data_IF_481758824800
#
_entry.id   IF_481758824800
#
_cell.length_a   1.000
_cell.length_b   1.000
_cell.length_c   1.000
_cell.angle_alpha   90.00
_cell.angle_beta   90.00
_cell.angle_gamma   90.00
#
_symmetry.space_group_name_H-M   'P 1'
#
loop_
_entity.id
_entity.type
_entity.pdbx_description
1 polymer ?
#
# COMPACT_ATOMS: atom_id res chain seq x y z
N UNK A 1 -16.89 -12.24 71.07
CA UNK A 1 -17.71 -11.57 70.48
C UNK A 1 -16.97 -11.07 69.69
N UNK A 2 -16.25 -11.56 68.59
CA UNK A 2 -15.46 -11.21 67.36
C UNK A 2 -15.73 -12.01 66.66
N UNK A 3 -16.22 -11.44 65.36
CA UNK A 3 -16.20 -11.70 64.11
C UNK A 3 -15.33 -12.18 63.06
N UNK A 4 -14.83 -12.92 62.84
CA UNK A 4 -13.51 -13.30 62.17
C UNK A 4 -14.24 -13.12 60.54
N UNK A 5 -14.33 -12.11 60.07
CA UNK A 5 -13.66 -11.88 58.87
C UNK A 5 -13.42 -12.39 57.66
N UNK A 6 -13.48 -13.51 57.34
CA UNK A 6 -12.51 -14.03 56.39
C UNK A 6 -12.31 -13.34 54.78
N UNK A 7 -11.17 -12.67 54.94
CA UNK A 7 -10.89 -12.32 53.19
C UNK A 7 -11.34 -13.42 52.16
N UNK A 8 -12.06 -13.76 51.63
CA UNK A 8 -11.87 -13.76 50.47
C UNK A 8 -10.94 -13.01 49.19
N UNK A 9 -9.78 -13.53 48.90
CA UNK A 9 -9.40 -13.64 47.58
C UNK A 9 -10.29 -14.16 46.64
N UNK A 10 -10.45 -13.57 45.80
CA UNK A 10 -11.38 -13.70 44.76
C UNK A 10 -10.21 -13.83 43.29
N UNK A 11 -10.00 -15.23 43.28
CA UNK A 11 -9.13 -14.96 42.05
C UNK A 11 -9.86 -14.18 40.53
N UNK A 12 -9.26 -13.37 40.52
CA UNK A 12 -9.34 -13.02 39.04
C UNK A 12 -9.09 -13.68 37.99
N UNK A 13 -9.65 -14.66 37.77
CA UNK A 13 -9.19 -15.39 36.53
C UNK A 13 -9.62 -14.25 34.65
N UNK A 14 -9.24 -14.49 34.38
CA UNK A 14 -9.40 -13.34 32.85
C UNK A 14 -10.69 -13.77 32.30
N UNK A 15 -11.81 -13.10 32.63
CA UNK A 15 -12.98 -13.78 32.09
C UNK A 15 -12.96 -13.68 30.21
N UNK A 16 -12.47 -15.09 29.67
CA UNK A 16 -12.85 -15.32 28.27
C UNK A 16 -13.77 -14.97 27.95
N UNK A 17 -13.73 -14.19 27.28
CA UNK A 17 -15.27 -13.39 26.50
C UNK A 17 -15.27 -12.05 26.76
N UNK A 18 -14.59 -11.18 27.38
CA UNK A 18 -14.29 -9.99 27.62
C UNK A 18 -13.90 -8.91 26.15
N UNK A 19 -13.91 -7.91 26.02
CA UNK A 19 -13.71 -6.86 24.58
C UNK A 19 -12.35 -6.71 24.93
N UNK A 20 -11.74 -6.69 25.90
CA UNK A 20 -9.94 -6.36 26.31
C UNK A 20 -9.25 -7.41 25.39
N UNK A 21 -9.43 -8.12 24.72
CA UNK A 21 -8.25 -8.66 23.55
C UNK A 21 -8.66 -8.07 22.54
N UNK A 22 -9.65 -7.14 22.14
CA UNK A 22 -9.63 -6.25 21.30
C UNK A 22 -9.46 -4.80 21.07
N UNK A 23 -9.25 -4.91 22.42
CA UNK A 23 -9.00 -3.08 22.48
C UNK A 23 -7.51 -2.80 22.64
N UNK A 24 -6.69 -4.53 23.14
CA UNK A 24 -5.41 -4.30 22.80
C UNK A 24 -5.35 -4.26 20.94
N UNK A 25 -5.93 -4.84 20.18
CA UNK A 25 -5.43 -4.67 18.81
C UNK A 25 -6.07 -3.51 18.01
N UNK A 26 -6.78 -2.81 18.71
CA UNK A 26 -7.30 -1.42 18.19
C UNK A 26 -6.74 -0.43 18.76
N UNK A 27 -5.22 -0.76 19.54
CA UNK A 27 -4.63 0.23 19.87
C UNK A 27 -4.82 1.17 21.25
N UNK A 28 -6.17 0.74 21.69
CA UNK A 28 -6.59 1.73 22.69
C UNK A 28 -5.51 1.53 23.81
N UNK A 29 -5.12 2.75 24.50
CA UNK A 29 -3.98 2.55 25.79
C UNK A 29 -4.55 1.99 26.70
N UNK A 30 -4.07 1.00 27.71
CA UNK A 30 -4.15 0.37 28.74
C UNK A 30 -5.17 1.14 29.64
N UNK A 31 -5.09 2.22 30.50
CA UNK A 31 -5.52 3.15 30.87
C UNK A 31 -7.24 3.69 30.45
N UNK A 32 -7.14 3.45 29.82
CA UNK A 32 -8.96 3.04 29.07
C UNK A 32 -9.45 1.86 29.42
N UNK A 33 -8.79 0.98 29.51
CA UNK A 33 -9.43 -0.75 29.46
C UNK A 33 -10.69 -0.62 30.17
N UNK A 34 -10.72 -0.34 31.65
CA UNK A 34 -11.62 0.02 32.65
C UNK A 34 -12.67 0.41 32.18
N UNK A 35 -13.12 1.41 31.21
CA UNK A 35 -14.39 2.19 30.65
C UNK A 35 -15.16 0.73 30.34
N UNK A 36 -14.23 0.01 29.60
CA UNK A 36 -14.96 -0.81 28.14
C UNK A 36 -14.80 -2.12 28.79
N UNK A 37 -14.97 -2.42 30.12
CA UNK A 37 -15.13 -3.93 30.96
C UNK A 37 -17.01 -3.83 31.25
N UNK A 38 -17.28 -3.03 30.96
CA UNK A 38 -18.97 -2.73 31.22
C UNK A 38 -19.48 -3.65 29.75
N UNK A 39 -18.52 -3.91 28.83
CA UNK A 39 -19.44 -4.00 27.41
C UNK A 39 -18.59 -5.65 27.40
N UNK A 40 -19.60 -6.30 26.82
CA UNK A 40 -19.47 -7.49 25.87
C UNK A 40 -18.95 -7.36 24.33
N UNK A 41 -18.11 -7.72 23.54
CA UNK A 41 -17.80 -7.32 22.85
C UNK A 41 -19.19 -7.20 21.23
N UNK A 42 -20.48 -7.98 21.57
CA UNK A 42 -21.42 -8.15 21.23
C UNK A 42 -22.17 -7.21 21.39
N UNK A 43 -22.31 -6.43 22.62
CA UNK A 43 -23.20 -5.37 23.69
C UNK A 43 -22.61 -4.01 22.67
N UNK A 44 -21.22 -3.67 22.94
CA UNK A 44 -20.79 -3.09 22.30
C UNK A 44 -21.00 -2.98 20.92
N UNK A 45 -21.01 -4.01 20.03
CA UNK A 45 -21.21 -3.67 18.41
C UNK A 45 -22.58 -3.38 18.30
N UNK A 46 -23.57 -3.95 18.82
CA UNK A 46 -25.22 -3.56 18.72
C UNK A 46 -25.10 -1.83 19.47
N UNK A 47 -24.34 -0.84 19.91
CA UNK A 47 -24.89 0.33 19.88
C UNK A 47 -25.00 1.00 18.97
N UNK A 48 -26.10 1.92 18.78
CA UNK A 48 -26.24 3.61 18.25
C UNK A 48 -25.18 3.69 17.79
N UNK A 49 -24.76 4.52 16.54
CA UNK A 49 -23.42 5.22 16.02
C UNK A 49 -23.87 6.81 17.24
N UNK A 50 -24.92 6.96 18.28
CA UNK A 50 -25.24 8.24 18.65
C UNK A 50 -24.50 7.95 19.61
N UNK A 51 -24.97 6.88 20.67
CA UNK A 51 -24.60 6.44 21.58
C UNK A 51 -23.54 6.17 21.95
N UNK A 52 -22.51 5.29 20.82
CA UNK A 52 -21.11 5.00 20.49
C UNK A 52 -20.13 6.72 20.82
N UNK A 53 -21.28 7.73 20.14
CA UNK A 53 -20.28 8.76 19.82
C UNK A 53 -20.67 9.59 21.38
N UNK A 54 -21.74 9.70 22.11
CA UNK A 54 -21.92 10.29 23.32
C UNK A 54 -20.57 9.18 24.25
N UNK A 55 -20.92 7.93 24.52
CA UNK A 55 -19.84 7.21 25.23
C UNK A 55 -17.87 7.83 24.50
N UNK A 56 -17.91 7.85 23.30
CA UNK A 56 -16.70 8.25 22.87
C UNK A 56 -16.51 10.18 23.74
N UNK A 57 -17.36 10.61 23.69
CA UNK A 57 -17.41 12.38 23.84
C UNK A 57 -17.13 12.79 25.35
N UNK A 58 -17.66 11.61 26.18
CA UNK A 58 -17.73 11.13 27.54
C UNK A 58 -16.26 10.80 28.25
N UNK A 59 -15.45 9.54 27.19
CA UNK A 59 -14.14 9.31 27.53
C UNK A 59 -12.89 10.37 27.33
N UNK A 60 -13.14 11.05 26.13
CA UNK A 60 -12.18 12.30 25.67
C UNK A 60 -12.17 13.62 25.98
N UNK A 61 -12.33 14.57 26.31
CA UNK A 61 -11.84 16.00 26.32
C UNK A 61 -11.53 16.46 25.71
N UNK A 62 -11.64 17.41 24.63
CA UNK A 62 -11.63 17.97 23.30
C UNK A 62 -9.97 18.94 24.20
N UNK A 63 -9.24 18.65 24.07
CA UNK A 63 -8.18 19.22 24.58
C UNK A 63 -6.87 18.96 23.73
N UNK A 64 -6.86 17.46 22.75
CA UNK A 64 -5.29 17.38 22.53
C UNK A 64 -5.13 16.46 21.24
N UNK A 65 -4.00 16.38 20.38
CA UNK A 65 -4.06 15.50 19.08
C UNK A 65 -4.29 13.98 19.30
N UNK A 66 -3.47 13.49 20.07
CA UNK A 66 -3.86 12.27 21.27
C UNK A 66 -5.59 11.88 21.46
N UNK A 67 -5.74 13.06 21.40
CA UNK A 67 -7.58 12.40 21.74
C UNK A 67 -8.60 12.13 20.13
N UNK A 68 -7.96 12.29 19.19
CA UNK A 68 -8.24 12.35 18.04
C UNK A 68 -8.06 10.97 17.32
N UNK A 69 -7.14 10.74 17.86
CA UNK A 69 -6.33 9.53 16.93
C UNK A 69 -7.09 8.16 18.35
N UNK A 70 -7.82 8.03 19.69
CA UNK A 70 -8.40 7.63 20.37
C UNK A 70 -9.67 7.34 20.05
N UNK A 71 -10.30 8.75 19.82
CA UNK A 71 -11.81 8.21 19.10
C UNK A 71 -12.21 7.57 17.81
N UNK A 72 -10.98 7.59 17.29
CA UNK A 72 -10.98 7.24 15.54
C UNK A 72 -10.52 5.76 15.85
N UNK A 73 -9.75 5.08 16.82
CA UNK A 73 -9.63 3.93 17.58
C UNK A 73 -11.01 2.97 18.15
N UNK A 74 -11.30 4.04 18.89
CA UNK A 74 -12.66 3.82 19.27
C UNK A 74 -13.88 3.23 18.37
N UNK A 75 -14.23 4.18 17.07
CA UNK A 75 -14.71 3.83 16.07
C UNK A 75 -14.73 2.51 15.17
N UNK A 76 -13.27 2.39 15.31
CA UNK A 76 -12.82 1.21 13.99
C UNK A 76 -13.12 0.13 15.43
N UNK A 77 -12.86 -0.02 16.55
CA UNK A 77 -13.40 -1.33 17.60
C UNK A 77 -15.07 -1.32 17.65
N UNK A 78 -16.05 -0.51 17.28
CA UNK A 78 -17.08 -0.59 17.46
C UNK A 78 -17.30 -1.21 16.13
N UNK A 79 -17.08 -0.60 15.09
CA UNK A 79 -17.30 -1.38 13.78
C UNK A 79 -16.57 -2.90 13.46
N UNK A 80 -15.57 -2.94 14.47
CA UNK A 80 -15.16 -5.08 14.14
C UNK A 80 -16.06 -5.47 15.37
N UNK A 81 -17.01 -4.69 16.06
CA UNK A 81 -17.68 -5.66 16.77
C UNK A 81 -19.06 -6.00 16.15
N UNK A 82 -19.44 -4.72 15.41
CA UNK A 82 -21.01 -4.36 14.55
C UNK A 82 -20.53 -5.77 13.40
N UNK A 83 -19.39 -5.64 12.79
CA UNK A 83 -19.58 -6.94 11.86
C UNK A 83 -19.24 -8.47 12.33
N UNK A 84 -19.10 -8.43 13.52
CA UNK A 84 -19.24 -9.97 14.36
C UNK A 84 -20.60 -10.49 14.03
N UNK A 85 -21.73 -9.35 13.90
CA UNK A 85 -23.40 -10.26 14.28
C UNK A 85 -24.60 -10.73 13.17
N UNK A 86 -23.33 -10.30 11.61
CA UNK A 86 -23.97 -10.36 10.44
C UNK A 86 -23.51 -11.75 9.88
N UNK A 87 -23.46 -13.10 10.94
CA UNK A 87 -23.59 -14.30 10.21
C UNK A 87 -24.55 -14.75 10.96
N UNK A 88 -25.65 -15.41 9.84
CA UNK A 88 -27.17 -15.80 10.31
C UNK A 88 -26.85 -17.68 11.03
N UNK A 89 -27.56 -17.81 11.54
CA UNK A 89 -27.24 -19.07 12.39
C UNK A 89 -28.31 -19.91 11.68
N UNK A 90 -28.41 -20.83 10.52
CA UNK A 90 -29.09 -21.54 10.56
C UNK A 90 -28.86 -23.53 9.88
N UNK A 91 -28.98 -24.41 10.57
CA UNK A 91 -28.74 -25.76 10.39
C UNK A 91 -29.60 -26.49 10.73
N UNK A 92 -29.79 -27.80 10.43
CA UNK A 92 -28.92 -28.73 8.82
C UNK A 92 -29.55 -29.39 8.28
N UNK A 93 -29.79 -29.68 6.91
CA UNK A 93 -30.12 -31.47 6.67
C UNK A 93 -29.68 -31.35 5.23
N UNK A 94 -28.92 -32.01 4.80
CA UNK A 94 -28.40 -32.84 3.24
C UNK A 94 -26.86 -32.50 2.92
N UNK A 95 -26.16 -33.50 3.01
CA UNK A 95 -24.76 -33.54 2.35
C UNK A 95 -24.72 -33.41 0.78
N UNK A 96 -23.62 -33.69 0.04
CA UNK A 96 -22.01 -33.57 0.84
C UNK A 96 -21.17 -32.87 0.45
N UNK A 97 -19.62 -32.63 1.08
CA UNK A 97 -18.02 -32.88 0.24
C UNK A 97 -17.90 -30.81 0.47
N UNK A 98 -17.39 -30.65 1.06
CA UNK A 98 -15.19 -30.45 0.92
C UNK A 98 -14.56 -30.02 1.58
N UNK A 99 -13.57 -30.92 1.78
CA UNK A 99 -12.53 -30.93 2.87
C UNK A 99 -12.14 -29.45 4.12
N UNK A 100 -12.36 -29.74 5.24
CA UNK A 100 -11.22 -29.02 6.16
C UNK A 100 -9.84 -28.33 5.48
N UNK A 101 -10.20 -27.11 5.05
CA UNK A 101 -9.10 -25.86 4.77
C UNK A 101 -8.97 -25.19 5.93
N UNK A 102 -8.11 -25.32 6.79
CA UNK A 102 -7.75 -24.02 8.23
C UNK A 102 -6.98 -22.98 6.77
N UNK A 103 -7.59 -22.14 7.22
CA UNK A 103 -6.73 -20.94 6.35
C UNK A 103 -5.95 -20.24 7.67
N UNK A 104 -4.42 -20.33 7.47
CA UNK A 104 -3.36 -19.75 8.41
C UNK A 104 -3.81 -18.28 7.92
N UNK A 105 -3.36 -17.43 8.98
CA UNK A 105 -3.26 -15.98 8.75
C UNK A 105 -1.88 -15.78 7.67
N UNK A 106 -2.36 -14.44 6.96
CA UNK A 106 -1.40 -14.17 5.81
C UNK A 106 -0.60 -14.03 6.30
N UNK A 107 0.81 -14.47 5.81
CA UNK A 107 2.05 -14.78 5.92
C UNK A 107 2.22 -14.03 4.57
N UNK A 108 2.86 -12.85 4.15
CA UNK A 108 3.52 -12.50 2.68
C UNK A 108 3.38 -13.82 1.87
N UNK A 109 2.57 -14.22 0.94
CA UNK A 109 2.98 -14.73 0.10
C UNK A 109 4.03 -13.79 -0.75
N UNK A 110 5.27 -15.21 -1.06
CA UNK A 110 6.35 -14.55 -2.13
C UNK A 110 5.35 -15.07 -3.77
N UNK A 111 5.09 -13.60 -4.48
CA UNK A 111 4.72 -13.60 -5.83
C UNK A 111 4.85 -15.10 -6.31
N UNK A 112 3.60 -15.54 -6.47
CA UNK A 112 2.89 -17.03 -6.70
C UNK A 112 3.18 -16.38 -8.20
N UNK A 113 4.15 -17.30 -9.24
CA UNK A 113 4.27 -17.36 -10.13
C UNK A 113 2.89 -17.66 -11.36
N UNK A 114 2.74 -17.24 -11.97
CA UNK A 114 1.32 -16.96 -13.22
C UNK A 114 0.52 -16.14 -12.99
N UNK A 115 0.80 -14.94 -12.45
CA UNK A 115 0.02 -13.88 -12.82
C UNK A 115 0.22 -13.24 -14.28
N UNK A 116 -1.31 -14.25 -14.97
CA UNK A 116 -1.45 -13.82 -16.17
C UNK A 116 -1.50 -12.22 -16.68
N UNK A 117 -0.41 -11.66 -17.18
CA UNK A 117 -0.33 -10.37 -17.77
C UNK A 117 -1.62 -10.25 -18.42
N UNK A 118 -2.50 -8.57 -18.07
CA UNK A 118 -3.68 -7.83 -18.76
C UNK A 118 -3.96 -7.97 -19.83
N UNK A 119 -4.75 -8.35 -20.77
CA UNK A 119 -5.79 -8.59 -22.01
C UNK A 119 -4.45 -6.96 -22.21
N UNK A 120 -4.13 -7.01 -23.47
CA UNK A 120 -3.90 -5.93 -24.57
C UNK A 120 -5.48 -5.08 -25.17
N UNK A 121 -4.85 -3.58 -24.21
CA UNK A 121 -6.06 -2.76 -24.29
C UNK A 121 -6.19 -2.48 -26.14
N UNK A 122 -7.74 -2.62 -26.70
CA UNK A 122 -7.72 -2.20 -27.94
C UNK A 122 -7.21 -0.94 -28.36
N UNK A 123 -6.68 -0.90 -29.80
CA UNK A 123 -6.15 0.52 -30.19
C UNK A 123 -6.92 1.65 -30.04
N UNK A 124 -8.57 1.78 -30.49
CA UNK A 124 -9.16 2.80 -30.20
C UNK A 124 -9.59 2.94 -28.28
N UNK A 125 -9.22 2.08 -27.37
CA UNK A 125 -9.25 2.72 -25.96
C UNK A 125 -8.09 3.24 -25.89
N UNK A 126 -6.95 2.48 -26.23
CA UNK A 126 -5.49 3.68 -26.35
C UNK A 126 -6.15 5.04 -26.83
N UNK A 127 -6.52 5.01 -28.25
CA UNK A 127 -6.69 6.22 -28.88
C UNK A 127 -7.82 7.08 -28.04
N UNK A 128 -8.72 7.03 -27.26
CA UNK A 128 -9.45 7.62 -26.68
C UNK A 128 -8.83 8.24 -25.09
N UNK A 129 -8.11 7.25 -24.33
CA UNK A 129 -7.26 7.84 -23.08
C UNK A 129 -6.45 8.63 -23.79
N UNK A 130 -5.71 8.48 -24.62
CA UNK A 130 -4.66 9.56 -25.10
C UNK A 130 -5.85 11.04 -25.44
N UNK A 131 -6.41 10.56 -26.31
CA UNK A 131 -7.72 12.10 -26.10
C UNK A 131 -8.14 12.66 -25.22
N UNK A 132 -8.46 11.95 -24.12
CA UNK A 132 -8.78 12.48 -23.00
C UNK A 132 -7.68 13.09 -21.70
N UNK A 133 -6.62 12.45 -22.13
CA UNK A 133 -5.31 13.01 -21.46
C UNK A 133 -5.18 14.05 -21.94
N UNK A 134 -5.03 14.81 -23.67
CA UNK A 134 -4.45 15.88 -24.33
C UNK A 134 -5.54 16.86 -24.08
N UNK A 135 -6.88 16.43 -23.89
CA UNK A 135 -7.88 17.51 -23.30
C UNK A 135 -7.67 17.80 -21.67
N UNK A 136 -7.59 16.96 -20.86
CA UNK A 136 -7.10 17.49 -19.35
C UNK A 136 -5.92 18.19 -19.13
N UNK A 137 -4.80 17.79 -19.90
CA UNK A 137 -3.30 18.46 -20.00
C UNK A 137 -2.99 18.95 -21.21
N UNK A 138 -3.55 20.22 -21.84
CA UNK A 138 -3.39 20.70 -22.76
C UNK A 138 -1.86 21.02 -22.93
N UNK A 139 -0.96 21.31 -21.95
CA UNK A 139 0.33 21.50 -21.53
C UNK A 139 1.44 20.24 -21.77
N UNK A 140 1.04 18.51 -22.00
CA UNK A 140 1.41 17.89 -21.97
C UNK A 140 1.39 17.20 -23.23
N UNK A 141 2.52 16.91 -23.84
CA UNK A 141 3.31 16.05 -25.40
C UNK A 141 3.17 14.96 -24.92
N UNK A 142 2.63 13.78 -25.51
CA UNK A 142 3.00 12.41 -25.35
C UNK A 142 4.03 12.35 -26.40
N UNK A 143 4.90 12.41 -26.53
CA UNK A 143 6.16 11.67 -27.49
C UNK A 143 6.20 10.22 -26.91
N UNK A 144 6.80 9.41 -28.08
CA UNK A 144 6.99 8.00 -28.09
C UNK A 144 7.99 7.68 -26.99
N UNK A 145 8.81 9.00 -26.19
CA UNK A 145 9.88 8.59 -24.91
C UNK A 145 9.20 8.79 -23.80
N UNK A 146 7.79 9.48 -23.71
CA UNK A 146 6.71 9.65 -22.48
C UNK A 146 5.49 9.26 -22.16
N UNK A 147 5.64 8.69 -24.04
CA UNK A 147 4.70 7.27 -23.73
C UNK A 147 4.58 6.05 -23.16
N UNK A 148 3.99 6.11 -22.48
CA UNK A 148 3.71 4.34 -21.37
C UNK A 148 3.89 3.25 -22.56
N UNK A 149 4.37 2.29 -22.50
CA UNK A 149 4.51 1.17 -23.05
C UNK A 149 2.79 0.52 -23.15
N UNK A 150 2.50 -0.54 -24.64
CA UNK A 150 1.45 -0.89 -24.34
C UNK A 150 1.00 -1.71 -23.24
N UNK A 151 1.94 -2.54 -22.65
CA UNK A 151 2.17 -3.37 -21.61
C UNK A 151 2.06 -2.42 -20.25
N UNK A 152 2.76 -2.26 -20.33
CA UNK A 152 2.95 -0.83 -18.60
C UNK A 152 1.07 -0.44 -18.65
N UNK A 153 0.51 0.29 -19.99
CA UNK A 153 -0.65 0.78 -19.62
C UNK A 153 -1.83 -0.27 -19.68
N UNK A 154 -1.55 -1.14 -20.06
CA UNK A 154 -3.05 -2.27 -19.71
C UNK A 154 -2.76 -2.75 -18.57
N UNK A 155 -1.30 -2.82 -18.09
CA UNK A 155 -1.10 -3.67 -16.33
C UNK A 155 -1.58 -2.61 -15.42
N UNK A 156 -1.66 -1.21 -15.65
CA UNK A 156 -2.35 -0.29 -14.63
C UNK A 156 -3.20 0.04 -14.86
N UNK A 157 -3.97 0.02 -15.94
CA UNK A 157 -5.68 0.00 -16.62
C UNK A 157 -6.28 -0.89 -15.58
N UNK A 158 -5.97 -1.80 -15.91
CA UNK A 158 -6.34 -3.14 -14.89
C UNK A 158 -6.25 -3.02 -13.80
N UNK A 159 -5.64 -2.29 -12.69
CA UNK A 159 -4.87 -2.56 -11.80
C UNK A 159 -6.34 -1.55 -11.24
N UNK A 160 -6.60 -0.23 -11.97
CA UNK A 160 -7.48 0.99 -11.56
C UNK A 160 -8.99 0.00 -11.32
N UNK A 161 -9.43 -0.36 -12.81
CA UNK A 161 -10.64 -0.76 -12.63
C UNK A 161 -11.43 -1.88 -12.13
N UNK A 162 -9.58 -2.52 -11.88
CA UNK A 162 -10.35 -4.04 -11.24
C UNK A 162 -10.36 -3.01 -9.17
N UNK A 163 -9.87 -2.18 -9.53
CA UNK A 163 -9.69 -1.68 -8.15
C UNK A 163 -8.52 -2.42 -7.17
N UNK A 164 -7.40 -3.01 -7.68
CA UNK A 164 -6.79 -3.99 -7.39
C UNK A 164 -5.44 -3.57 -7.63
N UNK A 165 -4.63 -2.36 -7.33
CA UNK A 165 -3.24 -1.56 -7.26
C UNK A 165 -2.45 -2.88 -6.37
N UNK A 166 -1.33 -2.88 -7.35
CA UNK A 166 -0.54 -3.44 -7.02
C UNK A 166 0.80 -2.84 -7.34
N UNK A 167 2.12 -2.52 -6.53
CA UNK A 167 3.37 -1.81 -6.95
C UNK A 167 3.89 -2.33 -8.47
N UNK A 168 4.30 -1.25 -9.28
CA UNK A 168 4.81 -1.95 -10.76
C UNK A 168 6.38 -1.70 -10.51
N UNK A 169 6.96 -2.72 -10.93
CA UNK A 169 8.22 -2.78 -10.43
C UNK A 169 9.20 -2.04 -11.24
N UNK A 170 10.06 -1.33 -11.39
CA UNK A 170 11.05 -0.64 -12.07
C UNK A 170 11.21 -1.38 -13.22
N UNK A 171 11.80 -2.32 -13.27
CA UNK A 171 11.96 -3.37 -14.62
C UNK A 171 10.55 -3.22 -15.61
N UNK A 172 9.58 -3.05 -15.54
CA UNK A 172 8.56 -2.99 -15.87
C UNK A 172 8.00 -1.85 -16.73
N UNK A 173 8.56 -0.57 -16.13
CA UNK A 173 8.73 0.81 -16.60
C UNK A 173 9.09 1.43 -17.96
N UNK A 174 8.51 0.80 -18.80
CA UNK A 174 9.00 1.34 -20.70
C UNK A 174 7.85 1.94 -20.83
N UNK A 175 8.83 3.16 -21.80
CA UNK A 175 8.14 3.77 -22.98
C UNK A 175 8.06 3.11 -24.01
N UNK A 176 7.28 3.58 -24.74
CA UNK A 176 6.38 2.91 -26.15
C UNK A 176 8.11 2.71 -27.02
N UNK A 177 8.80 3.67 -27.11
CA UNK A 177 9.98 3.62 -27.92
C UNK A 177 11.04 2.75 -27.51
N UNK A 178 11.27 2.41 -26.02
CA UNK A 178 12.05 1.76 -25.18
C UNK A 178 11.22 -0.02 -25.84
N UNK A 179 10.16 -0.28 -25.36
CA UNK A 179 9.59 -1.22 -25.76
C UNK A 179 9.40 -1.65 -27.42
N UNK A 180 9.43 -0.98 -28.13
CA UNK A 180 9.42 -1.21 -29.48
C UNK A 180 11.27 -1.35 -29.41
N UNK A 181 12.41 -0.86 -29.34
CA UNK A 181 13.60 -1.42 -29.48
C UNK A 181 13.76 -2.79 -29.09
N UNK A 182 13.46 -2.55 -27.78
CA UNK A 182 13.90 -4.49 -27.29
C UNK A 182 12.72 -5.36 -28.04
N UNK A 183 11.84 -4.82 -28.21
CA UNK A 183 11.09 -5.82 -29.31
C UNK A 183 11.89 -6.35 -31.09
N UNK A 184 12.39 -4.84 -31.12
CA UNK A 184 13.29 -5.31 -32.64
C UNK A 184 15.23 -6.23 -32.00
N UNK A 185 15.27 -5.92 -30.94
CA UNK A 185 16.29 -6.54 -30.62
C UNK A 185 16.01 -7.92 -30.72
N UNK A 186 15.21 -8.17 -29.91
CA UNK A 186 14.57 -9.88 -29.98
C UNK A 186 14.31 -10.32 -31.03
N UNK A 187 13.09 -9.63 -31.80
CA UNK A 187 13.00 -10.08 -33.48
C UNK A 187 14.75 -10.53 -34.56
N UNK A 188 15.89 -9.74 -33.55
CA UNK A 188 17.05 -9.95 -34.39
C UNK A 188 17.70 -11.11 -33.65
N UNK A 189 17.06 -12.26 -32.73
CA UNK A 189 17.87 -13.32 -32.26
C UNK A 189 17.00 -14.36 -32.64
N UNK A 190 17.93 -15.36 -32.90
CA UNK A 190 16.92 -16.89 -33.36
C UNK A 190 15.77 -16.97 -32.86
N UNK A 191 14.59 -17.44 -33.35
CA UNK A 191 13.66 -17.94 -32.20
C UNK A 191 13.83 -19.03 -31.55
N UNK A 192 14.36 -19.20 -30.64
CA UNK A 192 14.03 -20.21 -29.86
C UNK A 192 12.58 -20.94 -29.79
N UNK A 193 12.55 -22.49 -29.49
CA UNK A 193 10.84 -22.57 -29.11
C UNK A 193 10.78 -22.60 -27.75
N UNK A 194 11.41 -21.70 -26.97
CA UNK A 194 11.09 -21.52 -25.42
C UNK A 194 10.37 -20.09 -25.74
N UNK A 195 11.22 -19.16 -26.31
CA UNK A 195 10.56 -17.73 -26.91
C UNK A 195 9.14 -17.91 -27.27
N UNK A 196 8.91 -18.82 -28.31
CA UNK A 196 7.39 -18.92 -28.88
C UNK A 196 6.16 -19.35 -27.86
N UNK A 197 6.81 -19.99 -27.09
CA UNK A 197 6.10 -21.17 -26.14
C UNK A 197 6.04 -20.06 -24.33
N UNK A 198 7.05 -19.35 -24.37
CA UNK A 198 6.67 -18.17 -23.11
C UNK A 198 7.01 -16.73 -23.81
N UNK A 199 6.38 -15.75 -24.16
CA UNK A 199 6.16 -14.65 -24.43
C UNK A 199 7.06 -13.44 -23.23
N UNK A 200 8.60 -13.94 -23.53
CA UNK A 200 9.82 -13.03 -22.89
C UNK A 200 8.90 -11.44 -22.26
N UNK A 201 8.91 -11.19 -21.48
CA UNK A 201 8.32 -9.73 -20.72
C UNK A 201 9.72 -9.33 -21.22
N UNK A 202 9.66 -7.70 -22.10
CA UNK A 202 10.80 -6.72 -22.39
C UNK A 202 10.30 -5.87 -21.28
N UNK A 203 11.85 -5.77 -20.11
CA UNK A 203 12.40 -5.22 -19.55
C UNK A 203 13.26 -4.50 -19.40
N UNK A 204 13.01 -2.91 -18.31
CA UNK A 204 14.60 -2.38 -18.55
C UNK A 204 15.53 -3.07 -18.21
N UNK A 205 17.24 -2.61 -18.32
CA UNK A 205 18.30 -2.74 -17.51
C UNK A 205 18.45 -1.49 -16.34
N UNK A 206 18.74 -2.68 -15.60
CA UNK A 206 18.80 -1.06 -14.35
C UNK A 206 19.97 -1.28 -13.77
N UNK A 207 20.91 -0.37 -13.56
CA UNK A 207 22.17 -0.27 -13.13
C UNK A 207 22.11 -0.81 -11.64
N UNK A 208 23.35 -2.02 -11.12
CA UNK A 208 23.77 -2.79 -10.59
C UNK A 208 23.24 -1.21 -8.53
N UNK A 209 23.99 -0.70 -8.84
CA UNK A 209 24.34 0.04 -7.55
C UNK A 209 23.64 1.70 -7.91
N UNK A 210 24.19 2.39 -9.16
CA UNK A 210 23.67 4.02 -9.24
C UNK A 210 22.65 3.98 -10.53
N UNK A 211 21.58 5.27 -10.20
CA UNK A 211 21.16 5.30 -11.10
C UNK A 211 20.87 7.15 -11.28
N UNK A 212 21.29 7.78 -12.74
CA UNK A 212 21.27 9.46 -12.73
C UNK A 212 20.15 10.11 -11.98
N UNK A 213 19.48 11.31 -12.15
CA UNK A 213 18.77 11.99 -11.50
C UNK A 213 17.86 11.66 -12.54
N UNK A 214 18.24 12.25 -13.75
CA UNK A 214 17.30 11.87 -15.40
C UNK A 214 16.75 10.97 -15.28
N UNK A 215 17.15 9.65 -15.45
CA UNK A 215 16.80 8.23 -15.30
C UNK A 215 15.86 8.04 -14.11
N UNK A 216 15.59 8.17 -13.60
CA UNK A 216 14.98 8.20 -12.21
C UNK A 216 13.71 9.08 -12.32
N UNK A 217 13.48 10.24 -12.79
CA UNK A 217 13.01 11.01 -13.39
C UNK A 217 12.06 10.47 -14.28
N UNK A 218 12.53 9.73 -15.05
CA UNK A 218 11.93 9.76 -16.67
C UNK A 218 11.14 7.95 -16.25
N UNK A 219 11.90 7.59 -15.30
CA UNK A 219 11.12 5.94 -14.97
C UNK A 219 10.32 6.26 -14.21
N UNK A 220 9.85 7.29 -13.17
CA UNK A 220 9.25 6.94 -12.00
C UNK A 220 8.01 8.06 -12.63
N UNK A 221 8.17 8.97 -13.58
CA UNK A 221 7.34 9.53 -14.64
C UNK A 221 6.64 9.42 -15.86
N UNK A 222 7.19 8.06 -16.15
CA UNK A 222 6.23 7.15 -16.72
C UNK A 222 4.95 6.45 -16.07
N UNK A 223 5.48 6.27 -15.24
CA UNK A 223 4.45 5.37 -14.25
C UNK A 223 3.03 6.53 -13.88
N UNK A 224 3.51 7.64 -13.53
CA UNK A 224 2.43 8.90 -13.45
C UNK A 224 2.16 9.05 -14.14
N UNK A 225 2.39 8.94 -15.70
CA UNK A 225 1.54 9.31 -17.14
C UNK A 225 0.84 7.89 -17.63
N UNK A 226 1.09 6.41 -17.06
CA UNK A 226 0.34 5.55 -17.50
C UNK A 226 -1.07 5.45 -15.99
N UNK A 227 -0.47 6.00 -15.37
CA UNK A 227 -1.68 6.39 -13.94
C UNK A 227 -2.62 7.28 -14.74
N UNK A 228 -2.18 8.14 -14.97
CA UNK A 228 -2.71 9.63 -15.19
C UNK A 228 -3.63 9.24 -16.45
N UNK A 229 -3.24 8.37 -17.08
CA UNK A 229 -3.82 8.36 -18.38
C UNK A 229 -5.53 7.34 -18.54
N UNK A 230 -4.91 6.05 -17.38
CA UNK A 230 -6.27 5.19 -16.59
C UNK A 230 -6.97 6.08 -15.95
N UNK A 231 -7.09 7.65 -15.92
CA UNK A 231 -8.09 8.05 -15.10
C UNK A 231 -7.72 7.70 -13.15
N UNK A 232 -6.57 7.02 -12.88
CA UNK A 232 -6.41 6.43 -11.69
C UNK A 232 -5.99 8.24 -10.36
N UNK A 233 -5.43 8.95 -11.10
CA UNK A 233 -4.83 9.93 -10.36
C UNK A 233 -4.73 10.94 -10.81
N UNK A 234 -4.82 12.40 -10.58
CA UNK A 234 -4.25 13.41 -11.15
C UNK A 234 -2.89 13.45 -11.64
N UNK A 235 -2.35 13.78 -12.47
CA UNK A 235 -1.19 13.71 -13.01
C UNK A 235 -0.23 15.09 -11.88
N UNK A 236 -0.72 15.94 -11.58
CA UNK A 236 -0.31 17.15 -10.71
C UNK A 236 -0.08 15.90 -9.19
N UNK A 237 -0.52 15.53 -8.68
CA UNK A 237 -0.16 14.53 -7.28
C UNK A 237 0.56 13.63 -7.43
N UNK A 238 0.56 13.04 -8.60
CA UNK A 238 1.59 11.88 -9.01
C UNK A 238 3.20 12.64 -9.17
N UNK A 239 3.24 13.91 -9.97
CA UNK A 239 4.70 14.46 -9.95
C UNK A 239 4.94 14.98 -8.78
N UNK A 240 4.15 15.52 -7.71
CA UNK A 240 4.30 16.47 -6.32
C UNK A 240 5.25 14.91 -5.93
N UNK A 241 4.39 13.81 -5.86
CA UNK A 241 4.95 12.79 -5.13
C UNK A 241 6.71 12.12 -5.87
N UNK A 242 6.51 12.28 -7.09
CA UNK A 242 7.81 12.14 -8.02
C UNK A 242 8.66 12.88 -7.75
N UNK A 243 8.61 14.38 -7.65
CA UNK A 243 9.25 15.56 -7.25
C UNK A 243 10.07 15.60 -5.42
N UNK A 244 9.15 14.92 -4.77
CA UNK A 244 9.80 14.60 -3.22
C UNK A 244 10.69 13.52 -3.31
N UNK A 245 9.85 12.20 -3.86
CA UNK A 245 10.89 11.35 -3.76
C UNK A 245 12.46 11.09 -4.68
N UNK A 246 12.63 12.13 -5.68
CA UNK A 246 13.53 12.63 -6.16
C UNK A 246 14.81 13.43 -5.18
N UNK A 247 14.11 14.40 -4.48
CA UNK A 247 14.76 15.35 -3.64
C UNK A 247 15.33 14.70 -2.83
N UNK A 248 14.76 13.70 -1.97
CA UNK A 248 15.27 12.62 -1.10
C UNK A 248 16.26 11.58 -1.70
N UNK A 249 16.22 11.21 -2.71
CA UNK A 249 17.22 10.03 -3.20
C UNK A 249 18.31 10.82 -3.67
N UNK A 250 18.33 12.18 -4.05
CA UNK A 250 19.62 12.87 -4.71
C UNK A 250 20.19 14.16 -3.67
N UNK A 251 19.42 13.92 -2.21
CA UNK A 251 19.95 15.29 -1.09
C UNK A 251 21.09 14.59 -1.09
N UNK A 252 22.10 15.78 -0.59
CA UNK A 252 23.30 16.39 -0.60
C UNK A 252 23.95 16.45 1.08
N UNK A 253 24.80 15.83 1.34
CA UNK A 253 25.39 15.35 2.99
C UNK A 253 26.20 16.08 3.41
N UNK A 254 26.55 16.95 4.00
CA UNK A 254 27.96 17.46 4.86
C UNK A 254 28.93 15.92 4.67
N UNK A 255 30.48 16.25 4.04
CA UNK A 255 31.44 15.07 4.42
C UNK A 255 31.30 14.60 5.66
N UNK A 256 31.42 15.60 6.67
CA UNK A 256 31.60 15.00 7.92
C UNK A 256 30.53 14.55 9.13
N UNK A 257 29.46 14.55 8.37
CA UNK A 257 28.14 13.40 8.75
C UNK A 257 28.11 12.21 8.76
N UNK A 258 29.00 12.00 7.66
CA UNK A 258 29.37 10.20 7.07
C UNK A 258 28.14 9.60 6.93
N UNK A 259 27.01 10.48 6.03
CA UNK A 259 25.91 10.04 5.72
C UNK A 259 25.94 10.08 4.21
N UNK A 260 25.12 8.73 3.53
CA UNK A 260 24.80 8.83 2.09
C UNK A 260 23.58 9.00 1.85
N UNK A 261 23.25 9.55 0.75
CA UNK A 261 21.87 9.24 -0.03
C UNK A 261 21.70 7.87 -0.36
N UNK A 262 19.87 7.17 -0.65
CA UNK A 262 19.66 6.06 -0.43
C UNK A 262 20.31 5.72 -1.68
N UNK A 263 20.76 4.63 -2.33
CA UNK A 263 21.07 4.07 -3.27
C UNK A 263 19.83 3.54 -4.65
N UNK A 264 20.17 3.39 -5.79
CA UNK A 264 19.13 2.63 -6.36
C UNK A 264 18.24 1.41 -5.88
N UNK A 265 19.35 0.31 -5.21
CA UNK A 265 17.98 -0.81 -4.23
C UNK A 265 17.46 -0.19 -3.75
N UNK A 266 17.77 0.90 -2.91
CA UNK A 266 17.36 1.32 -1.20
C UNK A 266 16.24 2.08 -1.60
N UNK A 267 16.12 3.32 -3.23
CA UNK A 267 14.98 3.51 -3.57
C UNK A 267 13.90 3.29 -3.96
N UNK A 268 14.46 1.79 -4.82
CA UNK A 268 13.17 1.00 -5.78
C UNK A 268 12.62 0.51 -4.30
N UNK A 269 13.41 -0.03 -3.37
CA UNK A 269 12.77 -1.07 -2.10
C UNK A 269 11.85 0.42 -1.28
N UNK A 270 12.13 1.70 -1.11
CA UNK A 270 11.41 2.65 -0.40
C UNK A 270 9.83 2.99 -1.64
N UNK A 271 10.28 3.10 -2.88
CA UNK A 271 8.92 2.54 -3.69
C UNK A 271 8.08 1.76 -3.69
N UNK A 272 8.44 0.70 -3.51
CA UNK A 272 7.77 -0.56 -3.39
C UNK A 272 7.01 -0.48 -2.29
N UNK A 273 7.39 0.14 -0.96
CA UNK A 273 6.66 0.10 0.07
C UNK A 273 5.66 1.28 0.55
N UNK A 274 5.93 2.47 -0.25
CA UNK A 274 4.99 3.57 -0.75
C UNK A 274 4.03 3.01 -1.36
N UNK A 275 3.85 2.46 -2.54
CA UNK A 275 3.33 2.45 -3.26
C UNK A 275 2.64 0.92 -2.77
N UNK A 276 2.92 0.00 -1.68
CA UNK A 276 2.23 -0.72 -0.96
C UNK A 276 1.34 -0.43 0.34
N UNK A 277 1.67 0.84 0.79
CA UNK A 277 0.53 1.42 1.87
C UNK A 277 -0.29 2.26 1.16
N UNK A 278 -0.10 3.07 0.03
CA UNK A 278 -0.98 3.29 -1.21
C UNK A 278 -1.80 2.06 -1.68
N UNK A 279 -1.47 1.12 -1.85
CA UNK A 279 -2.84 -0.14 -2.14
C UNK A 279 -3.37 -0.61 -0.87
N UNK A 280 -3.00 -0.10 0.14
CA UNK A 280 -3.47 -0.69 1.15
C UNK A 280 -5.16 0.35 1.50
N UNK A 281 -4.55 1.75 1.04
CA UNK A 281 -5.25 2.57 1.24
C UNK A 281 -6.98 2.56 -0.33
N UNK A 282 -5.95 2.22 -1.14
CA UNK A 282 -6.63 2.27 -2.50
C UNK A 282 -7.31 0.90 -2.39
N UNK A 283 -7.15 -0.48 -2.50
CA UNK A 283 -8.02 -1.72 -2.63
C UNK A 283 -8.66 -1.91 -1.16
N UNK A 284 -8.12 -1.51 -0.48
CA UNK A 284 -8.96 -2.37 1.27
C UNK A 284 -9.94 -1.25 1.78
N UNK A 285 -9.39 0.18 1.96
CA UNK A 285 -9.99 1.49 2.68
C UNK A 285 -11.15 2.09 1.79
N UNK A 286 -11.67 1.55 0.67
CA UNK A 286 -11.86 2.67 -0.55
C UNK A 286 -11.52 3.95 -0.63
N UNK A 287 -10.30 4.53 -0.46
CA UNK A 287 -9.69 5.85 -1.22
C UNK A 287 -9.67 6.01 -2.26
N UNK A 288 -9.69 7.13 -3.64
CA UNK A 288 -9.46 6.67 -4.26
C UNK A 288 -7.69 7.52 -4.34
N UNK A 289 -7.14 6.90 -5.22
CA UNK A 289 -5.73 7.00 -5.31
C UNK A 289 -5.26 8.48 -5.25
N UNK A 290 -5.88 9.68 -6.05
CA UNK A 290 -5.05 10.82 -5.36
C UNK A 290 -5.27 11.07 -3.38
N UNK A 291 -6.32 10.70 -2.99
CA UNK A 291 -6.54 10.92 -1.48
C UNK A 291 -5.15 9.98 -0.62
N UNK A 292 -5.36 8.82 -1.16
CA UNK A 292 -4.31 7.52 -0.70
C UNK A 292 -2.44 8.14 -1.19
N UNK A 293 -2.58 8.80 -1.54
CA UNK A 293 -0.78 8.72 -2.49
C UNK A 293 -0.63 10.71 -1.62
N UNK A 294 -1.66 11.30 -1.39
CA UNK A 294 -1.63 12.37 -0.47
C UNK A 294 -1.44 12.15 0.97
N UNK A 295 -2.35 11.52 1.72
CA UNK A 295 -1.80 10.59 2.63
C UNK A 295 -0.86 10.22 3.21
N UNK A 296 -0.10 9.34 2.40
CA UNK A 296 0.77 8.48 2.75
C UNK A 296 2.39 9.57 2.39
N UNK A 297 1.96 10.45 1.24
CA UNK A 297 3.41 11.40 1.05
C UNK A 297 2.99 12.89 1.47
N UNK A 298 1.65 13.16 2.01
CA UNK A 298 1.92 14.53 2.84
C UNK A 298 1.49 14.36 3.83
N UNK A 299 0.86 14.11 4.48
CA UNK A 299 -0.12 13.51 5.62
C UNK A 299 1.09 12.84 6.35
N UNK A 300 1.59 11.60 6.41
CA UNK A 300 2.06 10.55 7.03
C UNK A 300 4.09 10.81 6.57
N UNK A 301 4.49 11.47 5.72
CA UNK A 301 5.33 12.18 4.89
C UNK A 301 6.32 10.88 4.67
N UNK A 302 5.54 9.37 4.23
CA UNK A 302 6.18 8.55 4.33
C UNK A 302 7.56 8.11 3.47
N UNK A 303 7.81 8.97 2.31
CA UNK A 303 8.85 9.50 1.67
C UNK A 303 10.17 9.82 2.78
N UNK A 304 10.02 10.69 2.94
CA UNK A 304 11.12 10.67 4.24
C UNK A 304 11.61 9.78 5.26
N UNK A 305 10.37 9.12 5.37
CA UNK A 305 10.86 7.66 6.47
C UNK A 305 11.87 7.14 5.81
N UNK A 306 11.36 6.54 4.27
CA UNK A 306 11.65 5.28 3.76
C UNK A 306 12.69 6.05 3.21
N UNK A 307 13.20 7.08 2.62
CA UNK A 307 14.28 7.39 2.36
C UNK A 307 14.77 8.40 3.27
N UNK A 308 15.37 8.00 4.47
CA UNK A 308 16.18 8.26 5.58
C UNK A 308 17.41 8.20 4.89
N UNK A 309 18.68 9.47 5.30
CA UNK A 309 19.94 9.23 4.88
C UNK A 309 20.61 7.84 5.76
N UNK A 310 21.51 7.18 4.55
CA UNK A 310 22.27 6.35 5.53
C UNK A 310 23.27 6.11 5.63
N UNK A 311 24.42 5.73 6.41
CA UNK A 311 26.07 5.67 7.02
C UNK A 311 26.72 5.25 5.61
N UNK A 312 27.53 5.88 5.58
CA UNK A 312 28.84 5.58 4.65
C UNK A 312 29.56 4.16 4.98
N UNK A 313 29.58 3.55 4.19
CA UNK A 313 30.13 2.17 5.08
C UNK A 313 31.48 2.75 5.27
N UNK A 314 32.13 2.18 5.92
CA UNK A 314 33.40 1.98 7.03
C UNK A 314 34.26 1.43 5.81
N UNK A 315 35.26 1.84 5.24
CA UNK A 315 36.47 0.75 4.78
C UNK A 315 36.90 0.44 5.77
N UNK A 316 36.64 -1.20 5.92
CA UNK A 316 37.88 -1.95 6.89
C UNK A 316 38.95 -2.42 6.02
N UNK A 317 39.94 -1.59 6.36
CA UNK A 317 41.20 -1.78 6.02
C UNK A 317 41.97 -3.21 6.29
N UNK A 318 41.60 -3.87 5.46
CA UNK A 318 42.49 -5.50 5.57
C UNK A 318 43.51 -5.07 6.00
N UNK A 319 43.90 -5.67 7.25
CA UNK A 319 45.23 -5.51 7.86
C UNK A 319 45.64 -6.49 6.71
N UNK A 320 46.68 -6.61 6.02
CA UNK A 320 48.07 -7.19 5.46
C UNK A 320 48.93 -7.46 6.22
#
# INVERSE_FOLDING_TARGET
MEVSEAALEVPTEPVAGGIQPLLAKSGIPDSMWNEFQIFKPEEFGALAAQDVQSFIDSLVFPSEISDVLIKARIRLLWKRCSASEVAPVLAPHGWPAAGVSSKPASVMEPSSWSDAFPKKLSSEAVKAMVSKFSQKYPSETLGPEVMPSPRLLALVHSQIQDRRWRWVPWKLRLSEEQHDTKSLERSLKAPRLENVLFEEIPSRDLPAQSMGKSQMQELLHLQAVAIAMSDGAHLFTLREMNRRFISKCFESYPKDAGLRPPNRVESELADQKLWQQIATLFNEEEWSLDQAIREVVVARNEIGVQLMPRAVPLKVAAFM
#
